data_IF_417212075935
#
_entry.id   IF_417212075935
#
_cell.length_a   1.000
_cell.length_b   1.000
_cell.length_c   1.000
_cell.angle_alpha   90.00
_cell.angle_beta   90.00
_cell.angle_gamma   90.00
#
_symmetry.space_group_name_H-M   'P 1'
#
loop_
_entity.id
_entity.type
_entity.pdbx_description
1 polymer ?
#
# COMPACT_ATOMS: atom_id res chain seq x y z
N UNK A 1 -0.68 -7.65 -5.66
CA UNK A 1 0.21 -8.36 -5.08
C UNK A 1 -1.08 -9.18 -3.39
N UNK A 2 -0.85 -10.17 -3.39
CA UNK A 2 -1.95 -10.45 -1.95
C UNK A 2 -0.81 -11.51 -0.91
N UNK A 3 -0.86 -10.58 0.47
CA UNK A 3 -0.38 -11.08 1.21
C UNK A 3 -0.83 -11.71 2.21
N UNK A 4 -0.36 -13.15 3.03
CA UNK A 4 -0.92 -13.29 4.04
C UNK A 4 -1.32 -12.28 5.50
N UNK A 5 -2.09 -11.59 6.02
CA UNK A 5 -2.34 -10.86 6.86
C UNK A 5 -3.71 -10.57 7.57
N UNK A 6 -3.51 -10.83 9.11
CA UNK A 6 -4.54 -10.76 9.93
C UNK A 6 -5.49 -9.20 10.03
N UNK A 7 -7.05 -9.28 9.98
CA UNK A 7 -7.69 -8.00 9.80
C UNK A 7 -6.60 -7.03 10.55
N UNK A 8 -6.54 -6.95 11.94
CA UNK A 8 -5.92 -5.99 12.86
C UNK A 8 -4.23 -5.34 12.17
N UNK A 9 -3.66 -6.24 11.56
CA UNK A 9 -2.40 -6.27 11.12
C UNK A 9 -2.85 -5.26 9.50
N UNK A 10 -3.79 -6.10 8.91
CA UNK A 10 -4.53 -5.24 7.76
C UNK A 10 -4.41 -3.67 7.77
N UNK A 11 -5.44 -3.12 9.07
CA UNK A 11 -5.97 -2.52 9.63
C UNK A 11 -4.40 -0.99 9.69
N UNK A 12 -4.00 -1.82 10.92
CA UNK A 12 -2.67 -0.82 11.13
C UNK A 12 -1.82 -0.60 10.08
N UNK A 13 -1.86 -1.18 8.58
CA UNK A 13 -0.66 -1.46 7.42
C UNK A 13 -1.63 -0.10 7.02
N UNK A 14 -2.78 -0.15 7.03
CA UNK A 14 -3.41 0.72 6.30
C UNK A 14 -3.03 2.35 6.68
N UNK A 15 -3.41 2.30 8.15
CA UNK A 15 -3.25 3.52 8.70
C UNK A 15 -1.83 4.07 8.83
N UNK A 16 -0.74 3.12 8.76
CA UNK A 16 0.50 3.80 8.70
C UNK A 16 1.09 4.22 7.59
N UNK A 17 0.52 3.77 6.22
CA UNK A 17 0.39 4.05 4.58
C UNK A 17 -0.29 5.51 4.72
N UNK A 18 -1.59 6.15 5.61
CA UNK A 18 -2.01 6.96 5.06
C UNK A 18 -1.25 7.96 5.97
N UNK A 19 -0.65 8.00 7.16
CA UNK A 19 0.05 8.65 7.86
C UNK A 19 1.41 8.95 6.99
N UNK A 20 1.79 8.32 6.61
CA UNK A 20 2.96 8.47 5.87
C UNK A 20 3.08 9.65 4.89
N UNK A 21 2.31 8.65 3.83
CA UNK A 21 1.79 9.52 2.90
C UNK A 21 0.62 11.08 3.06
N UNK A 22 0.71 11.22 4.04
CA UNK A 22 0.17 12.71 4.59
C UNK A 22 0.53 13.71 3.34
N UNK A 23 1.74 14.11 3.10
CA UNK A 23 2.22 14.86 2.02
C UNK A 23 1.49 14.84 0.55
N UNK A 24 0.41 13.68 0.57
CA UNK A 24 0.32 13.65 -1.25
C UNK A 24 -1.42 13.56 -0.59
N UNK A 25 -2.24 13.49 -1.64
CA UNK A 25 -3.45 13.13 -2.39
C UNK A 25 -3.44 11.69 -1.56
N UNK A 26 -4.31 11.39 -0.99
CA UNK A 26 -5.00 10.11 -0.20
C UNK A 26 -6.46 10.01 -0.17
N UNK A 27 -6.78 8.92 -0.49
CA UNK A 27 -8.24 8.25 -0.49
C UNK A 27 -8.48 6.80 0.59
N UNK A 28 -9.57 6.88 1.16
CA UNK A 28 -9.95 6.47 2.66
C UNK A 28 -10.98 5.35 2.08
N UNK A 29 -11.61 5.49 0.88
CA UNK A 29 -12.67 5.11 0.68
C UNK A 29 -12.72 3.21 0.04
N UNK A 30 -11.69 2.93 0.10
CA UNK A 30 -11.47 1.51 -0.10
C UNK A 30 -10.32 0.65 0.26
N UNK A 31 -9.67 1.38 1.29
CA UNK A 31 -8.69 1.04 2.01
C UNK A 31 -7.61 2.02 2.08
N UNK A 32 -6.50 2.11 1.63
CA UNK A 32 -5.54 3.57 0.97
C UNK A 32 -5.14 3.40 0.05
N UNK A 33 -5.33 4.58 -0.65
CA UNK A 33 -5.24 4.38 -2.08
C UNK A 33 -3.99 5.91 -1.95
N UNK A 34 -2.55 5.72 -2.16
CA UNK A 34 -1.89 7.14 -2.65
C UNK A 34 -1.70 7.79 -3.67
N UNK A 35 -1.59 8.61 -4.06
CA UNK A 35 -1.51 9.33 -5.90
C UNK A 35 -0.42 9.58 -5.72
N UNK A 36 0.84 9.47 -6.89
CA UNK A 36 1.99 9.95 -6.88
C UNK A 36 1.76 10.80 -8.38
N UNK A 37 0.73 11.35 -8.88
CA UNK A 37 0.79 12.04 -10.38
C UNK A 37 1.09 11.11 -11.59
N UNK A 38 1.75 10.42 -11.52
CA UNK A 38 2.36 9.41 -12.77
C UNK A 38 2.27 8.13 -12.44
N UNK A 39 1.47 7.67 -11.43
CA UNK A 39 0.90 6.34 -10.91
C UNK A 39 0.60 6.70 -9.67
N UNK A 40 -0.02 5.36 -9.47
CA UNK A 40 -0.55 4.91 -7.44
C UNK A 40 -0.37 3.92 -7.04
N UNK A 41 -0.29 3.67 -5.97
CA UNK A 41 -0.40 2.28 -4.97
C UNK A 41 -1.98 2.65 -4.37
N UNK A 42 -2.51 1.42 -3.83
CA UNK A 42 -3.65 1.16 -3.27
C UNK A 42 -3.13 -0.18 -1.92
N UNK A 43 -3.40 -0.22 -0.88
CA UNK A 43 -3.65 -1.01 0.36
C UNK A 43 -4.85 -1.44 0.49
N UNK A 44 -5.23 -2.72 0.47
CA UNK A 44 -6.87 -2.73 0.87
C UNK A 44 -6.91 -3.83 1.77
N UNK A 45 -7.64 -4.00 2.88
CA UNK A 45 -7.79 -5.08 3.33
C UNK A 45 -8.71 -6.40 2.43
N UNK A 46 -8.73 -7.72 2.50
CA UNK A 46 -9.33 -8.09 2.02
C UNK A 46 -10.99 -8.27 2.72
N UNK A 47 -12.31 -8.42 2.58
CA UNK A 47 -13.38 -8.59 3.04
C UNK A 47 -13.54 -9.75 3.56
N UNK A 48 -13.11 -11.50 2.70
CA UNK A 48 -13.43 -12.61 2.57
C UNK A 48 -12.45 -13.54 3.16
N UNK A 49 -11.28 -12.99 3.28
CA UNK A 49 -9.97 -13.94 3.69
C UNK A 49 -8.79 -12.24 3.89
N UNK A 50 -7.83 -13.52 5.23
CA UNK A 50 -7.23 -12.64 5.91
C UNK A 50 -5.95 -12.53 5.18
N UNK A 51 -5.94 -11.58 4.18
CA UNK A 51 -4.87 -10.99 2.85
C UNK A 51 -5.41 -9.63 3.38
N UNK A 52 -3.81 -8.77 3.11
CA UNK A 52 -3.85 -7.66 2.72
C UNK A 52 -3.48 -7.66 1.31
N UNK A 53 -4.54 -6.75 0.21
CA UNK A 53 -4.66 -6.44 -0.78
C UNK A 53 -3.66 -5.35 -1.81
N UNK A 54 -2.46 -5.33 -2.61
CA UNK A 54 -1.44 -4.33 -2.85
C UNK A 54 -1.86 -4.45 -4.33
N UNK A 55 -2.54 -3.02 -4.49
CA UNK A 55 -1.86 -2.55 -6.05
C UNK A 55 -1.32 -1.55 -6.45
N UNK A 56 -0.76 -1.63 -7.66
CA UNK A 56 -0.14 -0.38 -8.50
C UNK A 56 0.36 -0.45 -9.67
N UNK A 57 0.19 1.22 -10.29
CA UNK A 57 -0.17 1.30 -11.21
C UNK A 57 0.92 2.28 -11.42
N UNK A 58 1.93 2.44 -12.72
CA UNK A 58 3.12 3.82 -13.53
C UNK A 58 2.88 3.77 -14.84
N UNK A 59 3.66 4.57 -15.43
CA UNK A 59 3.64 5.21 -16.58
C UNK A 59 4.73 4.15 -17.29
N UNK A 60 5.65 3.73 -16.55
CA UNK A 60 6.75 2.97 -16.62
C UNK A 60 6.95 1.80 -15.72
N UNK A 61 8.05 0.76 -16.11
CA UNK A 61 8.36 -0.27 -15.09
C UNK A 61 9.28 0.64 -14.05
N UNK A 62 10.19 1.43 -14.53
CA UNK A 62 10.96 1.34 -13.74
C UNK A 62 10.48 2.66 -12.91
N UNK A 63 9.37 3.29 -12.93
CA UNK A 63 8.73 4.41 -11.94
C UNK A 63 7.69 3.49 -11.15
N UNK A 64 7.22 2.08 -11.91
CA UNK A 64 6.18 0.99 -10.91
C UNK A 64 7.29 0.53 -9.83
N UNK A 65 8.59 0.17 -10.12
CA UNK A 65 9.60 -0.12 -9.10
C UNK A 65 9.52 0.92 -7.64
N UNK A 66 9.96 2.23 -8.41
CA UNK A 66 10.24 3.09 -7.44
C UNK A 66 8.75 3.65 -6.55
N UNK A 67 7.80 3.30 -6.95
CA UNK A 67 6.78 3.57 -6.02
C UNK A 67 6.23 2.58 -4.85
N UNK A 68 6.51 0.90 -5.41
CA UNK A 68 6.55 -0.32 -4.69
C UNK A 68 7.51 0.22 -3.51
N UNK A 69 9.06 0.63 -3.75
CA UNK A 69 10.11 1.16 -2.80
C UNK A 69 9.92 2.07 -1.96
N UNK A 70 8.96 2.63 -2.14
CA UNK A 70 8.62 4.19 -1.82
C UNK A 70 7.67 3.47 -0.69
N UNK A 71 6.73 2.98 -0.70
CA UNK A 71 5.69 2.74 -0.17
C UNK A 71 6.12 1.36 0.64
N UNK A 72 7.03 0.61 0.39
CA UNK A 72 7.60 -0.41 1.38
C UNK A 72 8.41 0.02 2.22
N UNK A 73 9.10 1.11 1.80
CA UNK A 73 10.03 2.45 2.79
C UNK A 73 9.65 2.87 3.88
N UNK A 74 8.40 3.64 3.15
CA UNK A 74 7.82 4.72 4.88
C UNK A 74 6.71 3.82 5.23
N UNK A 75 6.30 1.95 4.96
CA UNK A 75 5.87 1.26 5.87
C UNK A 75 6.27 0.35 6.08
N UNK A 76 7.18 0.48 7.41
CA UNK A 76 7.47 -0.45 8.06
C UNK A 76 6.73 -1.59 8.14
N UNK A 77 5.22 -1.51 8.87
CA UNK A 77 4.55 -2.62 9.27
C UNK A 77 4.19 -3.64 7.88
N UNK A 78 4.28 -2.72 6.51
CA UNK A 78 3.99 -3.31 5.71
C UNK A 78 5.51 -4.39 5.32
N UNK A 79 6.45 -3.68 5.19
CA UNK A 79 7.51 -4.01 5.02
C UNK A 79 8.05 -5.68 5.44
N UNK A 80 7.61 -5.49 6.37
CA UNK A 80 7.82 -7.10 7.55
C UNK A 80 7.22 -8.41 6.96
N UNK A 81 5.71 -8.01 6.13
CA UNK A 81 5.36 -8.93 5.82
C UNK A 81 5.38 -8.96 3.96
N UNK A 82 6.27 -8.02 3.38
CA UNK A 82 6.13 -7.91 1.66
C UNK A 82 7.87 -7.88 1.66
N UNK A 83 8.55 -9.27 1.11
CA UNK A 83 9.69 -9.51 1.25
C UNK A 83 10.06 -9.12 -0.78
N UNK A 84 8.93 -8.67 -1.59
CA UNK A 84 9.42 -8.58 -2.56
C UNK A 84 9.98 -7.38 -2.94
#
# INVERSE_FOLDING_TARGET
>A
IRLPCPPEAADRIVAEISAAFADRPVSLLDGVRVDFGDGWALARRSVTEDLLTLRFEAHSEARLRQIQALIRRRAPALASIWNG
#
